data_IF_426687523435
#
_entry.id   IF_426687523435
#
_cell.length_a   1.000
_cell.length_b   1.000
_cell.length_c   1.000
_cell.angle_alpha   90.00
_cell.angle_beta   90.00
_cell.angle_gamma   90.00
#
_symmetry.space_group_name_H-M   'P 1'
#
loop_
_entity.id
_entity.type
_entity.pdbx_description
1 polymer ?
#
# COMPACT_ATOMS: atom_id res chain seq x y z
N UNK A 1 -36.27 57.73 5.75
CA UNK A 1 -37.11 57.15 4.55
C UNK A 1 -36.50 55.54 4.39
N UNK A 2 -37.64 54.84 4.63
CA UNK A 2 -37.71 53.43 5.02
C UNK A 2 -38.05 52.82 3.49
N UNK A 3 -36.65 52.21 2.44
CA UNK A 3 -36.34 51.52 1.52
C UNK A 3 -37.16 49.90 2.01
N UNK A 4 -38.23 49.14 1.38
CA UNK A 4 -38.90 48.09 1.55
C UNK A 4 -38.43 47.18 0.45
N UNK A 5 -37.67 46.04 1.19
CA UNK A 5 -37.13 45.06 0.28
C UNK A 5 -38.57 44.34 -0.16
N UNK A 6 -38.67 44.08 -1.68
CA UNK A 6 -39.87 42.78 -2.11
C UNK A 6 -39.37 40.89 -1.32
N UNK A 7 -40.48 40.65 -1.74
CA UNK A 7 -40.46 39.26 -1.34
C UNK A 7 -39.54 38.10 -1.51
N UNK A 8 -39.48 37.28 -1.40
CA UNK A 8 -38.25 36.14 -1.24
C UNK A 8 -39.69 35.06 -1.51
N UNK A 9 -39.63 34.33 -2.55
CA UNK A 9 -40.40 32.90 -3.07
C UNK A 9 -39.68 32.32 -2.56
N UNK A 10 -40.38 31.50 -2.36
CA UNK A 10 -39.83 29.91 -1.30
C UNK A 10 -39.69 29.06 -2.66
N UNK A 11 -38.53 28.74 -3.11
CA UNK A 11 -38.22 27.90 -3.84
C UNK A 11 -38.36 25.99 -3.26
N UNK A 12 -39.50 25.60 -3.36
CA UNK A 12 -39.72 24.30 -2.85
C UNK A 12 -39.47 23.55 -3.85
N UNK A 13 -38.23 22.47 -4.61
CA UNK A 13 -38.23 20.97 -4.53
C UNK A 13 -37.86 20.52 -4.51
N UNK A 14 -38.30 19.17 -3.67
CA UNK A 14 -37.41 18.06 -3.32
C UNK A 14 -36.18 17.41 -4.40
N UNK A 15 -35.57 17.67 -4.82
CA UNK A 15 -34.60 16.80 -5.48
C UNK A 15 -33.94 15.54 -4.84
N UNK A 16 -34.97 14.54 -4.40
CA UNK A 16 -34.12 13.21 -3.32
C UNK A 16 -33.11 12.68 -4.58
N UNK A 17 -31.94 13.14 -4.53
CA UNK A 17 -30.46 12.26 -4.83
C UNK A 17 -30.73 10.18 -4.44
N UNK A 18 -31.35 10.04 -5.30
CA UNK A 18 -31.44 8.49 -5.37
C UNK A 18 -29.84 8.08 -5.42
N UNK A 19 -29.70 7.68 -4.00
CA UNK A 19 -28.39 6.78 -4.12
C UNK A 19 -28.05 5.78 -5.25
N UNK A 20 -27.26 6.12 -6.24
CA UNK A 20 -27.06 4.71 -7.49
C UNK A 20 -26.16 4.05 -6.47
N UNK A 21 -26.14 3.45 -5.56
CA UNK A 21 -25.10 2.67 -5.24
C UNK A 21 -25.33 1.50 -6.58
N UNK A 22 -24.57 1.22 -7.07
CA UNK A 22 -23.48 0.58 -8.27
C UNK A 22 -22.90 -0.02 -7.82
N UNK A 23 -23.09 -0.81 -7.14
CA UNK A 23 -22.48 -2.24 -6.64
C UNK A 23 -23.10 -3.22 -7.08
N UNK A 24 -21.84 -4.11 -8.27
CA UNK A 24 -22.52 -5.46 -8.77
C UNK A 24 -23.07 -6.04 -7.91
N UNK A 25 -24.21 -6.57 -8.30
CA UNK A 25 -25.06 -7.65 -7.42
C UNK A 25 -24.71 -8.51 -6.47
N UNK A 26 -24.52 -8.69 -5.31
CA UNK A 26 -24.14 -10.35 -4.38
C UNK A 26 -25.07 -10.80 -4.93
N UNK A 27 -26.18 -10.62 -5.88
CA UNK A 27 -27.38 -11.68 -6.22
C UNK A 27 -27.25 -12.84 -7.44
N UNK A 28 -25.81 -13.25 -7.22
CA UNK A 28 -25.71 -13.84 -8.64
C UNK A 28 -24.33 -15.04 -7.52
N UNK A 29 -24.17 -15.32 -6.86
CA UNK A 29 -23.41 -16.18 -6.01
C UNK A 29 -24.13 -17.17 -5.61
N UNK A 30 -24.82 -18.01 -6.28
CA UNK A 30 -25.42 -19.35 -5.78
C UNK A 30 -24.54 -19.64 -4.77
N UNK A 31 -24.99 -19.70 -3.28
CA UNK A 31 -24.19 -19.60 -2.21
C UNK A 31 -23.49 -21.11 -2.25
N UNK A 32 -22.70 -21.66 -2.36
CA UNK A 32 -21.87 -22.49 -2.15
C UNK A 32 -20.76 -22.16 -0.96
N UNK A 33 -21.10 -22.69 0.04
CA UNK A 33 -20.48 -22.35 1.48
C UNK A 33 -19.06 -22.31 0.71
N UNK A 34 -18.16 -23.26 -0.21
CA UNK A 34 -16.70 -23.24 -0.19
C UNK A 34 -16.18 -21.85 -1.14
N UNK A 35 -17.48 -21.47 -2.18
CA UNK A 35 -16.89 -20.58 -2.84
C UNK A 35 -17.28 -19.35 -1.88
N UNK A 36 -17.87 -19.19 -0.75
CA UNK A 36 -17.43 -18.01 -0.21
C UNK A 36 -16.12 -18.16 0.98
N UNK A 37 -16.01 -18.88 1.62
CA UNK A 37 -14.94 -19.45 2.33
C UNK A 37 -13.61 -19.14 1.50
N UNK A 38 -13.88 -19.47 0.02
CA UNK A 38 -12.80 -18.80 -0.92
C UNK A 38 -12.23 -17.34 -1.02
N UNK A 39 -13.85 -16.92 -1.27
CA UNK A 39 -13.70 -15.28 -1.53
C UNK A 39 -13.26 -14.46 0.13
N UNK A 40 -13.17 -15.06 1.33
CA UNK A 40 -12.79 -14.60 2.28
C UNK A 40 -11.46 -14.72 2.82
N UNK A 41 -10.99 -15.84 2.39
CA UNK A 41 -9.31 -16.34 2.25
C UNK A 41 -8.97 -15.15 1.49
N UNK A 42 -9.48 -14.82 0.19
CA UNK A 42 -8.49 -14.14 -0.89
C UNK A 42 -9.03 -12.41 -0.57
N UNK A 43 -10.32 -12.44 0.06
CA UNK A 43 -9.97 -10.86 0.37
C UNK A 43 -9.12 -10.90 1.68
N UNK A 44 -8.92 -11.76 2.74
CA UNK A 44 -8.17 -11.33 3.54
C UNK A 44 -6.85 -11.57 3.83
N UNK A 45 -6.33 -11.74 2.61
CA UNK A 45 -4.81 -12.22 2.38
C UNK A 45 -4.39 -10.96 1.03
N UNK A 46 -4.73 -10.92 0.42
CA UNK A 46 -5.39 -9.56 -0.46
C UNK A 46 -5.07 -10.72 -2.40
N UNK A 47 -3.86 -11.25 -2.16
CA UNK A 47 -3.24 -12.67 -3.13
C UNK A 47 -3.07 -13.69 -2.41
N UNK A 48 -3.83 -14.85 -3.10
CA UNK A 48 -3.15 -16.34 -2.62
C UNK A 48 -3.47 -17.47 -3.75
N UNK A 49 -2.42 -18.39 -3.84
CA UNK A 49 -2.08 -19.16 -5.13
C UNK A 49 -3.32 -20.48 -5.09
N UNK A 50 -3.42 -21.04 -6.03
CA UNK A 50 -4.30 -21.98 -6.28
C UNK A 50 -4.15 -23.24 -5.28
N UNK A 51 -2.50 -23.39 -5.17
CA UNK A 51 -1.90 -24.74 -4.26
C UNK A 51 -2.65 -24.53 -2.41
N UNK A 52 -2.30 -23.15 -2.21
CA UNK A 52 -2.46 -22.26 -1.23
C UNK A 52 -4.05 -22.56 -0.62
N UNK A 53 -4.84 -22.36 -1.54
CA UNK A 53 -6.71 -22.43 -1.04
C UNK A 53 -6.88 -23.82 -1.23
N UNK A 54 -5.95 -24.71 -2.16
CA UNK A 54 -6.29 -25.98 -2.08
C UNK A 54 -6.33 -26.59 -0.65
N UNK A 55 -5.02 -26.56 -0.32
CA UNK A 55 -4.59 -26.83 1.33
C UNK A 55 -5.69 -26.16 2.90
N UNK A 56 -5.79 -25.11 2.51
CA UNK A 56 -6.51 -24.17 2.91
C UNK A 56 -8.23 -24.82 3.36
N UNK A 57 -8.50 -25.15 2.11
CA UNK A 57 -10.29 -26.06 1.92
C UNK A 57 -10.31 -27.22 1.70
N UNK A 58 -8.97 -28.06 2.06
CA UNK A 58 -9.11 -29.19 2.54
C UNK A 58 -9.73 -29.96 1.07
N UNK A 59 -9.32 -29.34 -0.03
CA UNK A 59 -10.06 -29.88 -1.54
C UNK A 59 -8.86 -29.96 -2.60
N UNK A 60 -8.88 -30.59 -3.48
CA UNK A 60 -8.36 -30.63 -4.82
C UNK A 60 -7.88 -29.52 -5.78
N UNK A 61 -6.91 -29.26 -6.23
CA UNK A 61 -6.33 -27.83 -7.02
C UNK A 61 -7.26 -27.88 -7.92
N UNK A 62 -8.05 -29.00 -8.91
CA UNK A 62 -9.07 -29.06 -9.81
C UNK A 62 -10.53 -28.54 -9.76
N UNK A 63 -10.83 -28.87 -8.22
CA UNK A 63 -11.67 -28.26 -7.64
C UNK A 63 -11.77 -26.47 -6.51
N UNK A 64 -10.39 -26.23 -6.90
CA UNK A 64 -10.45 -24.53 -6.55
C UNK A 64 -10.20 -24.03 -7.60
N UNK A 65 -9.38 -24.71 -8.68
CA UNK A 65 -9.39 -23.87 -10.40
C UNK A 65 -11.19 -23.85 -11.11
N UNK A 66 -11.76 -24.90 -10.60
CA UNK A 66 -13.11 -24.66 -11.26
C UNK A 66 -13.89 -23.50 -10.28
N UNK A 67 -13.68 -23.20 -9.03
CA UNK A 67 -14.58 -22.11 -8.34
C UNK A 67 -13.67 -21.21 -8.29
N UNK A 68 -12.52 -20.56 -8.66
CA UNK A 68 -11.95 -19.57 -8.95
C UNK A 68 -12.33 -19.14 -10.39
N UNK A 69 -12.59 -19.85 -11.29
CA UNK A 69 -12.75 -19.65 -12.66
C UNK A 69 -14.47 -18.95 -12.64
N UNK A 70 -15.59 -19.65 -11.68
CA UNK A 70 -16.78 -19.32 -11.28
C UNK A 70 -16.85 -17.73 -11.07
N UNK A 71 -15.89 -17.81 -10.18
CA UNK A 71 -15.89 -16.45 -9.22
C UNK A 71 -15.13 -15.39 -10.45
N UNK A 72 -14.54 -15.83 -11.30
CA UNK A 72 -14.04 -14.78 -12.02
C UNK A 72 -14.67 -14.83 -12.55
N UNK A 73 -15.81 -15.22 -13.74
CA UNK A 73 -16.64 -15.30 -14.44
C UNK A 73 -17.69 -14.24 -13.91
N UNK A 74 -18.24 -14.12 -12.05
CA UNK A 74 -18.80 -13.12 -11.88
C UNK A 74 -18.16 -12.15 -11.34
N UNK A 75 -17.15 -11.99 -11.84
CA UNK A 75 -16.34 -10.75 -11.53
C UNK A 75 -15.96 -10.25 -10.02
N UNK A 76 -15.78 -11.63 -8.87
CA UNK A 76 -15.38 -11.57 -8.17
C UNK A 76 -14.11 -11.58 -7.41
N UNK A 77 -13.24 -12.30 -8.70
CA UNK A 77 -11.73 -12.89 -8.65
C UNK A 77 -11.28 -12.22 -9.95
N UNK A 78 -9.88 -11.69 -9.76
CA UNK A 78 -9.23 -12.13 -10.78
C UNK A 78 -8.11 -12.87 -10.68
N UNK A 79 -8.01 -13.70 -12.01
CA UNK A 79 -6.52 -14.50 -11.89
C UNK A 79 -5.61 -13.90 -11.92
N UNK A 80 -4.26 -14.76 -11.89
CA UNK A 80 -2.80 -13.93 -12.06
C UNK A 80 -2.14 -15.36 -12.16
N UNK A 81 -0.62 -15.28 -12.93
CA UNK A 81 -0.43 -16.57 -12.99
C UNK A 81 0.02 -16.98 -11.70
N UNK A 82 -0.85 -18.64 -11.74
CA UNK A 82 -0.40 -19.31 -10.27
C UNK A 82 -1.07 -18.95 -9.05
N UNK A 83 -2.11 -17.80 -9.40
CA UNK A 83 -3.30 -17.57 -8.33
C UNK A 83 -4.19 -16.63 -8.78
N UNK A 84 -4.52 -16.19 -7.67
CA UNK A 84 -5.99 -15.33 -7.77
C UNK A 84 -6.24 -14.20 -6.31
N UNK A 85 -6.66 -12.87 -7.12
CA UNK A 85 -6.68 -11.85 -6.48
C UNK A 85 -8.48 -11.44 -6.28
N UNK A 86 -8.54 -10.28 -5.14
CA UNK A 86 -9.78 -9.81 -5.42
C UNK A 86 -9.89 -8.71 -6.25
N UNK A 87 -10.53 -8.28 -7.18
CA UNK A 87 -10.46 -7.19 -8.46
C UNK A 87 -10.35 -6.40 -8.28
N UNK A 88 -9.16 -5.52 -8.55
CA UNK A 88 -8.47 -4.21 -7.93
C UNK A 88 -8.73 -3.19 -8.81
N UNK A 89 -9.26 -2.09 -8.69
CA UNK A 89 -9.57 -1.22 -9.38
C UNK A 89 -8.15 -0.35 -9.34
N UNK A 90 -7.86 -0.07 -10.59
CA UNK A 90 -6.69 1.11 -10.63
C UNK A 90 -6.89 2.15 -10.22
N UNK A 91 -8.00 2.80 -10.12
CA UNK A 91 -8.54 4.42 -9.25
C UNK A 91 -8.31 4.26 -7.81
N UNK A 92 -8.98 2.99 -7.44
CA UNK A 92 -9.38 2.87 -6.02
C UNK A 92 -8.21 1.77 -5.49
N UNK A 93 -7.57 2.46 -3.77
CA UNK A 93 -6.87 1.81 -3.44
C UNK A 93 -7.78 1.05 -1.99
N UNK A 94 -7.69 0.01 -1.39
CA UNK A 94 -8.19 -0.75 -0.40
C UNK A 94 -7.67 0.35 0.81
N UNK A 95 -8.83 0.31 1.87
CA UNK A 95 -8.70 1.30 2.94
C UNK A 95 -7.42 1.55 3.78
N UNK A 96 -7.23 2.11 4.25
CA UNK A 96 -5.98 2.33 5.10
C UNK A 96 -5.85 0.91 6.53
N UNK A 97 -7.41 1.38 6.95
CA UNK A 97 -7.14 0.30 8.20
C UNK A 97 -7.36 -1.50 7.60
N UNK A 98 -8.04 -1.89 6.60
CA UNK A 98 -8.20 -3.37 5.65
C UNK A 98 -6.60 -3.53 5.24
N UNK A 99 -5.71 -2.48 5.33
CA UNK A 99 -4.54 -2.60 4.60
C UNK A 99 -3.84 -2.91 5.64
N UNK A 100 -3.71 -2.41 7.27
CA UNK A 100 -3.45 -2.89 8.05
C UNK A 100 -3.32 -4.07 8.53
N UNK A 101 -4.84 -4.52 8.73
CA UNK A 101 -4.40 -6.30 8.76
C UNK A 101 -4.14 -7.22 8.04
N UNK A 102 -4.16 -6.85 6.41
CA UNK A 102 -3.66 -7.57 5.61
C UNK A 102 -2.09 -7.93 5.62
N UNK A 103 -2.31 -8.92 5.39
CA UNK A 103 -1.10 -9.50 5.68
C UNK A 103 0.12 -9.38 6.78
N UNK A 104 -0.16 -8.83 8.15
CA UNK A 104 0.33 -8.34 8.91
C UNK A 104 1.43 -8.87 9.48
N UNK A 105 1.54 -10.60 9.67
CA UNK A 105 2.39 -11.23 9.65
C UNK A 105 3.72 -10.56 9.17
N UNK A 106 3.12 -10.84 7.46
CA UNK A 106 4.39 -10.83 6.51
C UNK A 106 4.79 -9.17 6.57
N UNK A 107 4.12 -8.18 6.90
CA UNK A 107 4.70 -6.91 7.13
C UNK A 107 5.44 -6.77 8.73
N UNK A 108 5.21 -7.69 9.37
CA UNK A 108 5.99 -7.64 10.84
C UNK A 108 7.02 -8.15 10.36
N UNK A 109 7.57 -9.27 9.59
CA UNK A 109 8.98 -9.69 9.25
C UNK A 109 9.80 -9.01 8.79
N UNK A 110 9.12 -8.13 7.72
CA UNK A 110 9.74 -7.34 6.67
C UNK A 110 10.34 -5.87 7.90
N UNK A 111 9.07 -5.79 8.86
CA UNK A 111 9.70 -4.43 9.57
C UNK A 111 11.26 -5.21 10.36
N UNK A 112 11.24 -6.33 10.73
CA UNK A 112 12.09 -6.99 11.49
C UNK A 112 13.41 -7.08 10.84
N UNK A 113 13.62 -7.63 9.45
CA UNK A 113 14.50 -7.48 8.57
C UNK A 113 14.77 -5.77 8.18
N UNK A 114 13.93 -5.08 7.85
CA UNK A 114 14.37 -3.52 7.73
C UNK A 114 15.13 -3.09 9.21
N UNK A 115 14.84 -3.18 10.50
CA UNK A 115 15.40 -2.75 11.72
C UNK A 115 16.42 -3.45 11.61
N UNK A 116 17.21 -4.91 11.15
CA UNK A 116 18.48 -5.41 11.46
C UNK A 116 19.55 -4.95 10.49
N UNK A 117 18.93 -4.01 9.95
CA UNK A 117 19.79 -3.61 8.44
C UNK A 117 20.01 -1.74 8.94
N UNK A 118 19.21 -1.26 9.11
CA UNK A 118 19.58 0.37 9.61
C UNK A 118 20.10 0.25 10.75
N UNK A 119 21.41 1.29 10.77
CA UNK A 119 22.44 1.74 11.79
C UNK A 119 21.93 2.42 12.85
N UNK A 120 22.46 2.30 14.40
CA UNK A 120 22.37 3.68 14.46
C UNK A 120 22.92 4.79 14.39
N UNK A 121 22.38 6.09 14.55
CA UNK A 121 22.94 6.99 14.42
C UNK A 121 22.45 7.65 12.98
N UNK A 122 21.90 7.08 12.19
CA UNK A 122 21.70 7.44 10.60
C UNK A 122 20.16 7.93 10.26
N UNK A 123 20.34 9.24 9.44
CA UNK A 123 19.52 9.86 9.11
C UNK A 123 17.88 9.02 7.82
N UNK A 124 17.00 8.98 8.02
CA UNK A 124 15.79 8.41 7.67
C UNK A 124 14.63 9.47 6.74
N UNK A 125 13.93 9.00 5.64
CA UNK A 125 13.04 9.67 5.74
C UNK A 125 12.12 8.42 5.45
N UNK A 126 10.79 8.33 5.97
CA UNK A 126 9.83 7.44 6.03
C UNK A 126 8.66 7.70 5.41
N UNK A 127 8.30 6.92 4.11
CA UNK A 127 6.96 7.50 3.60
C UNK A 127 5.74 7.00 4.57
N UNK A 128 4.83 7.19 3.13
CA UNK A 128 3.22 6.87 4.21
C UNK A 128 2.92 4.77 3.56
N UNK A 129 2.61 4.33 4.74
CA UNK A 129 1.93 3.06 4.47
C UNK A 129 2.19 2.39 5.65
N UNK A 130 1.22 1.11 5.38
CA UNK A 130 1.06 -0.02 6.49
C UNK A 130 1.88 -0.65 7.09
N UNK A 131 3.29 -1.07 5.97
CA UNK A 131 4.42 -1.18 6.22
C UNK A 131 5.52 -0.92 6.56
N UNK A 132 5.56 0.76 6.32
CA UNK A 132 6.74 1.52 6.54
C UNK A 132 5.84 2.14 8.25
N UNK A 133 4.79 2.33 8.83
CA UNK A 133 4.40 1.84 9.73
C UNK A 133 4.81 0.87 11.16
N UNK A 134 4.87 -0.39 10.27
CA UNK A 134 5.10 -1.67 10.92
C UNK A 134 7.15 -1.34 11.01
N UNK A 135 7.40 -1.11 10.37
CA UNK A 135 9.09 -0.79 10.27
C UNK A 135 9.16 0.26 11.61
N UNK A 136 8.31 1.96 11.47
CA UNK A 136 8.58 2.27 12.82
C UNK A 136 8.23 1.80 14.14
N UNK A 137 7.35 0.88 14.33
CA UNK A 137 7.77 0.47 15.50
C UNK A 137 8.69 -0.69 15.82
N UNK A 138 9.00 -1.50 14.56
CA UNK A 138 10.96 -2.11 15.01
C UNK A 138 11.96 -1.45 15.19
N UNK A 139 11.46 -0.13 14.40
CA UNK A 139 12.53 0.65 14.98
C UNK A 139 13.14 1.32 16.13
N UNK A 140 11.57 1.22 17.55
CA UNK A 140 11.75 1.69 18.50
C UNK A 140 12.79 1.50 19.81
N UNK A 141 13.78 0.60 19.33
CA UNK A 141 14.69 0.05 19.87
C UNK A 141 16.19 0.88 19.54
N UNK A 142 16.35 1.76 18.28
CA UNK A 142 17.08 2.06 17.80
C UNK A 142 17.25 3.52 18.36
N UNK A 143 19.05 3.93 18.26
CA UNK A 143 19.47 5.12 19.05
C UNK A 143 19.89 6.39 18.21
N UNK A 144 19.71 7.52 18.45
CA UNK A 144 20.47 8.44 17.29
C UNK A 144 20.27 8.48 15.78
N UNK A 145 18.48 8.18 15.81
CA UNK A 145 18.15 8.22 14.69
C UNK A 145 17.89 9.81 14.70
N UNK A 146 17.32 10.24 13.19
CA UNK A 146 17.12 11.30 13.23
C UNK A 146 16.20 11.16 11.23
N UNK A 147 14.67 11.60 11.69
CA UNK A 147 13.41 10.68 10.86
C UNK A 147 12.92 11.57 10.29
N UNK A 148 13.05 12.05 9.07
CA UNK A 148 11.87 12.88 8.06
C UNK A 148 10.66 11.97 8.62
N UNK A 149 9.83 12.64 8.28
CA UNK A 149 7.98 11.65 7.62
C UNK A 149 7.12 12.75 7.31
N UNK A 150 6.30 11.81 6.05
CA UNK A 150 4.93 12.82 5.65
C UNK A 150 3.87 12.08 6.35
N UNK A 151 4.19 11.15 7.02
CA UNK A 151 3.17 9.85 7.60
C UNK A 151 2.98 10.53 9.41
N UNK A 152 2.07 10.99 9.53
CA UNK A 152 1.38 11.11 10.89
C UNK A 152 1.40 10.27 11.55
N UNK A 153 1.37 8.47 11.38
CA UNK A 153 0.84 7.68 12.16
C UNK A 153 2.37 6.90 12.55
N UNK A 154 3.84 7.51 11.27
CA UNK A 154 4.72 6.62 11.62
C UNK A 154 5.44 7.58 12.72
N UNK A 155 4.98 9.33 12.49
CA UNK A 155 5.57 10.40 13.47
C UNK A 155 5.27 9.95 15.06
N UNK A 156 4.18 9.42 15.36
CA UNK A 156 3.06 9.41 16.41
C UNK A 156 3.61 7.84 17.04
N UNK A 157 4.30 7.23 16.16
CA UNK A 157 5.17 6.16 16.89
C UNK A 157 5.93 6.31 17.25
N UNK A 158 6.91 6.92 16.90
CA UNK A 158 8.71 7.29 16.66
C UNK A 158 8.91 8.26 17.95
N UNK A 159 7.60 9.16 18.15
CA UNK A 159 8.24 10.46 19.26
C UNK A 159 8.20 9.65 20.26
N UNK A 160 7.81 8.49 20.78
CA UNK A 160 7.62 7.69 21.99
C UNK A 160 9.03 7.19 22.49
N UNK A 161 10.41 6.97 21.38
CA UNK A 161 11.37 6.86 21.60
C UNK A 161 12.32 8.16 21.52
N UNK A 162 12.54 8.24 23.42
CA UNK A 162 13.22 9.33 23.46
C UNK A 162 14.87 9.87 22.87
N UNK A 163 15.27 8.55 22.11
CA UNK A 163 16.69 8.88 21.45
C UNK A 163 16.59 8.76 20.38
N UNK A 164 15.60 9.25 19.49
CA UNK A 164 14.97 9.86 17.93
C UNK A 164 14.62 10.81 17.82
N UNK A 165 15.23 11.45 16.87
CA UNK A 165 14.59 12.82 16.59
C UNK A 165 13.52 12.77 15.28
N UNK A 166 12.35 13.33 15.39
CA UNK A 166 11.43 13.00 14.50
C UNK A 166 10.78 14.49 13.91
N UNK A 167 10.98 14.54 12.69
CA UNK A 167 10.48 16.00 12.10
C UNK A 167 9.31 15.50 11.09
N UNK A 168 8.33 16.17 11.30
CA UNK A 168 7.18 15.85 10.51
C UNK A 168 7.05 17.13 9.08
N UNK A 169 7.24 16.74 7.72
CA UNK A 169 6.76 17.85 6.68
C UNK A 169 5.15 18.50 7.16
N UNK A 170 5.57 19.69 6.66
CA UNK A 170 3.82 20.82 6.63
C UNK A 170 3.38 20.45 5.11
N UNK A 171 2.21 20.26 5.02
CA UNK A 171 1.37 20.08 3.77
C UNK A 171 -0.45 19.97 4.26
N UNK A 172 -0.78 19.22 3.32
CA UNK A 172 -2.27 18.98 3.86
C UNK A 172 -2.35 17.11 3.66
N UNK A 173 -2.76 17.03 5.21
CA UNK A 173 -3.67 15.84 5.58
C UNK A 173 -4.73 15.05 5.50
N UNK A 174 -4.34 14.19 4.57
CA UNK A 174 -5.34 13.23 4.05
C UNK A 174 -5.81 12.33 5.31
N UNK A 175 -7.44 12.38 5.23
CA UNK A 175 -8.03 11.76 6.31
C UNK A 175 -7.82 10.53 6.11
N UNK A 176 -7.83 9.68 5.35
CA UNK A 176 -7.74 8.42 4.82
C UNK A 176 -6.72 7.24 5.65
N UNK A 177 -5.79 8.05 5.64
CA UNK A 177 -4.12 7.24 6.21
C UNK A 177 -2.95 8.38 6.86
N UNK A 178 -3.52 9.37 7.08
CA UNK A 178 -2.95 10.68 7.99
C UNK A 178 -1.56 10.61 7.18
N UNK A 179 -1.45 10.67 6.00
CA UNK A 179 -0.44 11.09 5.31
C UNK A 179 -0.45 12.32 4.98
N UNK A 180 0.99 13.12 4.58
CA UNK A 180 0.79 14.76 4.56
C UNK A 180 1.62 14.48 2.85
N UNK A 181 0.59 15.44 2.15
CA UNK A 181 0.77 15.60 0.80
C UNK A 181 0.84 16.94 0.34
N UNK A 182 1.43 17.26 -0.62
CA UNK A 182 1.34 19.08 -1.61
C UNK A 182 2.43 19.49 -1.29
N UNK A 183 2.43 20.33 -1.90
CA UNK A 183 3.98 21.49 -2.57
C UNK A 183 4.94 21.74 -1.58
N UNK A 184 4.23 22.09 -0.36
CA UNK A 184 4.55 22.18 1.10
C UNK A 184 5.58 21.17 1.71
N UNK A 185 5.04 19.92 1.74
CA UNK A 185 5.76 18.90 2.11
C UNK A 185 6.60 18.46 1.11
N UNK A 186 6.95 18.64 -0.45
CA UNK A 186 7.63 18.29 -1.23
C UNK A 186 9.38 19.42 -1.18
N UNK A 187 8.57 21.27 -0.96
CA UNK A 187 9.72 21.76 -0.72
C UNK A 187 10.41 21.79 0.53
N UNK A 188 9.61 20.95 1.76
CA UNK A 188 10.27 21.02 2.98
C UNK A 188 11.21 19.43 3.07
N UNK A 189 10.86 18.48 2.21
CA UNK A 189 11.90 17.08 2.00
C UNK A 189 13.38 17.78 0.96
N UNK A 190 12.81 18.56 -0.09
CA UNK A 190 14.31 19.12 -1.15
C UNK A 190 15.42 19.75 -0.08
N UNK A 191 14.90 20.14 1.18
CA UNK A 191 15.82 20.85 1.93
C UNK A 191 17.20 19.64 2.87
N UNK A 192 16.72 18.74 2.56
CA UNK A 192 17.62 17.28 3.36
C UNK A 192 18.35 16.68 2.07
N UNK A 193 19.45 15.77 2.74
CA UNK A 193 19.63 14.63 1.56
C UNK A 193 20.09 13.61 3.09
N UNK A 194 19.36 12.69 3.31
CA UNK A 194 18.96 11.36 3.69
C UNK A 194 19.90 9.89 3.61
N UNK A 195 20.42 9.14 4.95
CA UNK A 195 21.01 8.21 4.25
C UNK A 195 20.28 7.16 3.70
N UNK A 196 18.80 7.15 4.23
CA UNK A 196 17.90 5.95 3.73
C UNK A 196 16.40 6.15 3.41
N UNK A 197 16.17 6.05 2.30
CA UNK A 197 14.60 6.25 2.14
C UNK A 197 13.88 4.88 2.53
N UNK A 198 13.09 4.97 3.41
CA UNK A 198 11.98 3.86 3.36
C UNK A 198 10.43 4.07 2.89
N UNK A 199 10.59 3.34 1.93
CA UNK A 199 9.75 3.51 0.97
C UNK A 199 8.56 2.19 1.09
N UNK A 200 7.41 2.40 1.20
CA UNK A 200 6.20 1.40 0.77
C UNK A 200 5.58 1.79 -0.71
N UNK A 201 4.94 0.76 -1.50
CA UNK A 201 4.42 0.91 -2.90
C UNK A 201 3.05 0.38 -2.80
N UNK A 202 2.03 0.52 -3.55
CA UNK A 202 0.55 0.13 -3.67
C UNK A 202 0.89 -0.90 -4.82
N UNK A 203 1.31 -1.36 -5.67
CA UNK A 203 1.64 -2.15 -6.89
C UNK A 203 2.70 -2.23 -7.54
N UNK A 204 3.47 -3.31 -8.15
CA UNK A 204 4.81 -3.68 -8.67
C UNK A 204 3.95 -4.28 -9.99
N UNK A 205 4.43 -3.66 -11.19
CA UNK A 205 3.35 -4.25 -12.45
C UNK A 205 4.47 -5.26 -12.78
N UNK A 206 4.31 -6.46 -13.98
CA UNK A 206 4.94 -7.45 -14.52
C UNK A 206 6.45 -6.86 -15.12
N UNK A 207 6.04 -5.15 -15.78
CA UNK A 207 7.47 -4.82 -16.40
C UNK A 207 8.78 -4.07 -15.31
N UNK A 208 8.10 -4.52 -13.88
CA UNK A 208 8.99 -3.99 -12.88
C UNK A 208 8.89 -2.31 -12.74
N UNK A 209 7.23 -1.88 -13.26
CA UNK A 209 7.34 -0.35 -12.92
C UNK A 209 6.16 -0.50 -11.45
N UNK A 210 6.95 0.51 -10.54
CA UNK A 210 6.30 0.54 -9.01
C UNK A 210 5.46 1.87 -9.22
N UNK A 211 3.64 1.33 -8.61
CA UNK A 211 2.82 2.06 -9.03
C UNK A 211 2.35 2.50 -7.88
N UNK A 212 0.92 3.31 -7.98
CA UNK A 212 0.24 3.48 -6.84
C UNK A 212 -1.07 4.57 -7.18
N UNK A 213 -1.89 5.07 -6.36
CA UNK A 213 -3.36 5.28 -7.13
C UNK A 213 -3.19 6.92 -6.66
N UNK A 214 -2.72 7.89 -5.78
CA UNK A 214 -2.64 8.89 -5.89
C UNK A 214 -1.40 9.60 -6.45
N UNK A 215 -1.67 10.46 -7.24
CA UNK A 215 -0.80 11.09 -7.99
C UNK A 215 0.07 12.63 -6.59
N UNK A 216 -1.17 13.07 -5.99
CA UNK A 216 -0.03 13.41 -4.90
C UNK A 216 1.20 12.83 -3.86
N UNK A 217 0.57 11.45 -3.23
CA UNK A 217 1.22 11.10 -2.92
C UNK A 217 3.00 10.93 -3.66
N UNK A 218 2.23 10.39 -4.92
CA UNK A 218 3.30 9.75 -6.04
C UNK A 218 4.64 11.16 -6.29
N UNK A 219 4.25 12.26 -6.23
CA UNK A 219 4.94 13.52 -6.23
C UNK A 219 5.78 13.64 -5.03
N UNK A 220 5.19 13.39 -3.76
CA UNK A 220 6.21 13.23 -2.54
C UNK A 220 7.40 12.03 -2.65
N UNK A 221 6.63 11.29 -2.83
CA UNK A 221 7.29 9.74 -2.76
C UNK A 221 8.56 9.89 -3.80
N UNK A 222 8.52 10.47 -5.31
CA UNK A 222 9.26 10.97 -5.88
C UNK A 222 10.29 11.67 -5.23
N UNK A 223 10.01 12.83 -5.00
CA UNK A 223 10.51 13.69 -4.18
C UNK A 223 11.72 13.20 -3.23
N UNK A 224 11.12 12.02 -2.40
CA UNK A 224 11.66 11.08 -1.39
C UNK A 224 12.73 10.63 -1.95
N UNK A 225 12.80 9.99 -3.07
CA UNK A 225 13.67 9.09 -3.71
C UNK A 225 14.89 9.86 -4.40
N UNK A 226 14.53 11.09 -4.73
CA UNK A 226 15.49 11.68 -5.43
C UNK A 226 16.70 12.81 -4.07
N UNK A 227 16.16 12.57 -3.34
CA UNK A 227 16.75 13.32 -1.80
C UNK A 227 16.97 12.24 -0.94
N UNK A 228 17.51 10.98 -1.03
CA UNK A 228 17.96 9.90 -0.10
C UNK A 228 19.09 9.34 -1.13
N UNK A 229 20.20 8.93 -0.60
CA UNK A 229 21.78 8.27 -0.87
C UNK A 229 21.23 6.88 -1.09
N UNK A 230 20.40 5.66 -0.53
CA UNK A 230 19.90 4.59 -0.56
C UNK A 230 18.36 4.65 -0.41
N UNK A 231 17.77 4.39 -1.48
CA UNK A 231 16.12 3.97 -1.66
C UNK A 231 15.63 2.65 -1.09
N UNK A 232 15.27 2.11 0.22
CA UNK A 232 14.97 0.76 0.23
C UNK A 232 13.51 0.84 0.10
N UNK A 233 12.67 0.03 -0.66
CA UNK A 233 11.46 -0.57 -1.19
C UNK A 233 11.01 -1.42 0.23
N UNK A 234 9.50 -1.40 0.85
CA UNK A 234 9.18 -2.44 1.63
C UNK A 234 7.76 -2.68 0.98
N UNK A 235 8.08 -4.60 0.41
CA UNK A 235 6.87 -4.71 -0.16
C UNK A 235 6.17 -6.02 -0.06
N UNK A 236 5.48 -6.00 0.02
CA UNK A 236 4.90 -7.99 0.40
C UNK A 236 4.14 -8.48 -0.71
N UNK A 237 4.52 -9.81 -0.78
CA UNK A 237 3.86 -10.65 -1.77
C UNK A 237 2.57 -10.42 -2.05
N UNK A 238 2.09 -9.63 -1.82
CA UNK A 238 0.60 -8.90 -2.40
C UNK A 238 0.58 -7.86 -3.01
N UNK A 239 1.87 -6.94 -3.36
CA UNK A 239 1.68 -5.98 -4.23
C UNK A 239 2.81 -6.34 -5.68
N UNK A 240 3.50 -7.50 -5.71
CA UNK A 240 3.56 -8.00 -7.50
C UNK A 240 2.59 -8.20 -8.14
N UNK A 241 2.80 -7.70 -9.24
CA UNK A 241 1.59 -8.04 -10.34
C UNK A 241 0.25 -7.25 -10.07
N UNK A 242 0.56 -6.48 -9.04
CA UNK A 242 -0.84 -5.37 -8.99
C UNK A 242 -0.61 -4.27 -9.54
N UNK A 243 -1.78 -3.87 -10.50
CA UNK A 243 -1.53 -3.05 -11.00
C UNK A 243 -2.17 -1.42 -10.21
N UNK A 244 -1.79 -0.44 -10.41
CA UNK A 244 -1.97 0.82 -10.05
C UNK A 244 -1.76 2.18 -11.21
N UNK A 245 -2.70 3.01 -11.18
CA UNK A 245 -2.83 3.87 -12.35
C UNK A 245 -1.27 4.91 -12.58
N UNK A 246 -1.15 5.42 -11.00
CA UNK A 246 0.17 6.54 -11.57
C UNK A 246 1.20 5.51 -10.82
N UNK A 247 2.39 5.86 -12.15
CA UNK A 247 3.67 5.38 -12.26
C UNK A 247 4.77 6.34 -11.22
N UNK A 248 5.21 5.72 -10.35
CA UNK A 248 6.29 6.16 -8.82
C UNK A 248 7.63 6.28 -8.89
N UNK A 249 8.25 5.08 -9.94
CA UNK A 249 9.51 5.04 -10.13
C UNK A 249 9.50 3.57 -10.89
N UNK A 250 10.60 3.46 -10.98
CA UNK A 250 10.92 2.01 -11.75
C UNK A 250 12.04 1.16 -10.73
N UNK A 251 12.15 0.11 -10.77
CA UNK A 251 13.30 -1.19 -10.02
C UNK A 251 14.15 -0.59 -9.66
N UNK A 252 15.33 0.12 -10.94
CA UNK A 252 16.10 1.14 -11.23
C UNK A 252 16.58 1.64 -10.36
N UNK A 253 15.94 2.90 -9.95
CA UNK A 253 15.69 3.86 -8.52
C UNK A 253 16.15 3.25 -7.25
N UNK A 254 15.81 1.79 -6.96
CA UNK A 254 15.55 1.68 -5.91
C UNK A 254 16.92 0.46 -5.88
N UNK A 255 17.31 0.67 -4.24
CA UNK A 255 18.97 -0.14 -4.00
C UNK A 255 18.28 -1.25 -3.49
N UNK A 256 17.71 -1.36 -2.57
CA UNK A 256 16.82 -2.95 -1.37
C UNK A 256 15.81 -3.00 -1.84
N UNK A 257 14.94 -4.43 -1.84
CA UNK A 257 13.92 -4.39 -1.77
C UNK A 257 13.54 -5.34 -0.63
N UNK A 258 12.58 -5.27 0.51
CA UNK A 258 12.41 -6.18 1.58
C UNK A 258 11.14 -6.32 1.21
N UNK A 259 10.92 -8.08 1.28
CA UNK A 259 9.78 -8.67 0.94
C UNK A 259 9.76 -9.75 2.08
N UNK A 260 8.25 -10.47 2.06
CA UNK A 260 8.28 -11.18 3.18
C UNK A 260 8.16 -12.87 2.34
N UNK A 261 8.10 -12.89 0.77
CA UNK A 261 7.86 -14.05 0.07
C UNK A 261 9.09 -14.22 -1.06
N UNK A 262 9.60 -15.00 -1.76
CA UNK A 262 10.39 -14.80 -2.97
C UNK A 262 9.49 -14.38 -4.05
N UNK A 263 10.20 -13.00 -4.59
CA UNK A 263 9.30 -12.43 -5.73
C UNK A 263 9.10 -13.75 -6.73
N UNK A 264 7.75 -13.35 -7.15
CA UNK A 264 7.09 -14.06 -8.62
C UNK A 264 7.96 -14.02 -9.55
N UNK A 265 7.78 -15.03 -10.74
CA UNK A 265 8.42 -14.36 -12.44
C UNK A 265 7.45 -13.58 -12.79
N UNK A 266 7.96 -12.62 -13.29
CA UNK A 266 9.39 -12.33 -14.15
C UNK A 266 10.66 -11.43 -12.94
N UNK A 267 9.93 -10.87 -11.76
CA UNK A 267 10.50 -10.04 -11.04
C UNK A 267 12.06 -10.39 -10.49
N UNK A 268 12.54 -11.83 -10.20
CA UNK A 268 13.70 -12.01 -9.53
C UNK A 268 14.86 -11.56 -10.98
N UNK A 269 14.93 -11.89 -12.45
CA UNK A 269 15.67 -11.07 -13.68
C UNK A 269 15.45 -9.63 -13.44
N UNK A 270 14.32 -8.85 -13.47
CA UNK A 270 14.09 -8.03 -13.25
C UNK A 270 14.77 -7.54 -12.36
N UNK A 271 14.80 -7.39 -10.95
CA UNK A 271 15.45 -7.24 -9.83
C UNK A 271 17.43 -7.31 -10.30
N UNK A 272 17.63 -8.36 -10.89
CA UNK A 272 18.93 -8.60 -10.92
C UNK A 272 19.33 -7.45 -12.06
N UNK A 273 18.70 -7.55 -13.06
CA UNK A 273 19.19 -6.45 -13.90
C UNK A 273 19.44 -4.88 -13.58
N UNK A 274 17.71 -4.49 -12.71
CA UNK A 274 18.33 -3.44 -11.99
C UNK A 274 19.43 -3.08 -10.65
N UNK A 275 20.08 -4.90 -10.69
CA UNK A 275 21.03 -4.09 -9.47
C UNK A 275 20.13 -4.31 -7.95
N UNK A 276 19.02 -4.65 -7.77
CA UNK A 276 18.17 -4.41 -6.63
C UNK A 276 18.86 -5.66 -5.63
N UNK A 277 19.05 -5.11 -4.43
CA UNK A 277 19.33 -6.34 -3.40
C UNK A 277 18.28 -6.90 -2.75
N UNK A 278 17.56 -8.31 -2.94
CA UNK A 278 16.19 -8.70 -2.54
C UNK A 278 16.72 -9.29 -1.13
N UNK A 279 15.98 -8.68 -0.31
CA UNK A 279 16.01 -9.35 1.28
C UNK A 279 14.85 -10.08 1.20
N UNK A 280 14.33 -11.44 1.06
CA UNK A 280 13.07 -11.90 1.61
C UNK A 280 13.36 -12.55 3.18
N UNK A 281 12.50 -11.41 3.67
CA UNK A 281 12.13 -11.73 5.51
C UNK A 281 11.68 -13.06 6.04
N UNK A 282 12.29 -13.41 7.14
CA UNK A 282 11.65 -14.77 7.95
C UNK A 282 10.54 -14.45 8.67
#
# INVERSE_FOLDING_TARGET
MLGVFPDLVPFGSHLTFAQVSNRPSERAVNSNPRQLKLLDVVRARGSVTVEELAEELGVTLQTVRRDVQRLSEADLLTRFHGGVRVPSSTVENIAHQQRETLNAAGKAAIARAVAQEVPNGCSLIINIGTTTEAIARALLGHTGLRVITNNLNVAAILSTNSHCEVIVTGGVVRTRDRGIVGEPAMDFIRQFKVDIALIGISGIEADGSLRDFDYREVKVAQTIIEHSREVWLAADHSKFMRPAMVELATLSQIDRLFTDKAPPDPFPALLADAQVQCVVAD
#
